data_IF_491165065585
#
_entry.id   IF_491165065585
#
_cell.length_a   1.000
_cell.length_b   1.000
_cell.length_c   1.000
_cell.angle_alpha   90.00
_cell.angle_beta   90.00
_cell.angle_gamma   90.00
#
_symmetry.space_group_name_H-M   'P 1'
#
loop_
_entity.id
_entity.type
_entity.pdbx_description
1 polymer ?
#
# COMPACT_ATOMS: atom_id res chain seq x y z
N UNK A 1 7.52 37.36 -55.62
CA UNK A 1 6.47 36.58 -54.55
C UNK A 1 6.16 35.25 -55.09
N UNK A 2 6.43 33.89 -55.13
CA UNK A 2 6.73 32.90 -55.31
C UNK A 2 5.54 32.25 -54.27
N UNK A 3 4.37 31.36 -54.28
CA UNK A 3 3.25 31.18 -53.47
C UNK A 3 3.73 29.96 -53.05
N UNK A 4 3.91 29.51 -51.81
CA UNK A 4 4.52 28.41 -51.04
C UNK A 4 3.34 27.45 -51.30
N UNK A 5 2.51 26.34 -52.25
CA UNK A 5 1.89 25.69 -52.55
C UNK A 5 2.45 24.76 -50.77
N UNK A 6 1.13 24.80 -50.08
CA UNK A 6 1.36 23.71 -48.61
C UNK A 6 0.34 22.71 -49.01
N UNK A 7 0.35 21.80 -49.74
CA UNK A 7 -0.06 20.50 -49.81
C UNK A 7 -0.10 19.77 -48.39
N UNK A 8 -1.49 20.66 -47.73
CA UNK A 8 -2.47 20.07 -46.94
C UNK A 8 -3.06 18.51 -47.20
N UNK A 9 -2.09 17.30 -47.50
CA UNK A 9 -2.17 16.08 -47.73
C UNK A 9 -2.80 15.27 -46.44
N UNK A 10 -4.46 15.49 -46.66
CA UNK A 10 -5.24 14.94 -45.64
C UNK A 10 -5.25 13.25 -45.64
N UNK A 11 -5.44 12.94 -44.52
CA UNK A 11 -4.96 11.70 -44.37
C UNK A 11 -6.57 10.59 -44.36
N UNK A 12 -6.02 8.91 -45.24
CA UNK A 12 -7.16 8.90 -46.01
C UNK A 12 -8.24 7.81 -45.09
N UNK A 13 -9.36 7.61 -44.91
CA UNK A 13 -10.13 7.22 -44.50
C UNK A 13 -9.66 5.77 -43.53
N UNK A 14 -9.02 5.31 -44.80
CA UNK A 14 -8.50 3.74 -44.50
C UNK A 14 -7.18 3.64 -43.96
N UNK A 15 -6.44 4.78 -44.02
CA UNK A 15 -5.41 4.65 -43.53
C UNK A 15 -5.61 5.08 -41.54
N UNK A 16 -6.54 6.16 -41.68
CA UNK A 16 -7.18 6.12 -40.02
C UNK A 16 -7.49 5.04 -39.21
N UNK A 17 -8.69 4.40 -40.16
CA UNK A 17 -8.89 3.01 -39.96
C UNK A 17 -7.98 1.66 -39.45
N UNK A 18 -7.00 1.81 -40.26
CA UNK A 18 -5.59 0.87 -40.22
C UNK A 18 -5.04 1.12 -38.62
N UNK A 19 -4.88 2.62 -38.51
CA UNK A 19 -4.04 3.12 -37.55
C UNK A 19 -5.40 2.82 -35.82
N UNK A 20 -6.39 3.09 -36.24
CA UNK A 20 -7.47 2.61 -35.56
C UNK A 20 -7.50 1.28 -34.92
N UNK A 21 -7.02 -0.06 -35.39
CA UNK A 21 -7.33 -1.49 -36.05
C UNK A 21 -5.88 -1.85 -34.72
N UNK A 22 -4.58 -0.85 -35.29
CA UNK A 22 -3.51 -1.18 -34.21
C UNK A 22 -3.08 -0.68 -33.38
N UNK A 23 -4.10 0.64 -32.35
CA UNK A 23 -4.34 0.85 -31.34
C UNK A 23 -5.30 0.03 -31.05
N UNK A 24 -6.10 -0.36 -31.17
CA UNK A 24 -6.88 -1.28 -30.60
C UNK A 24 -6.79 -2.64 -29.99
N UNK A 25 -5.54 -3.15 -30.75
CA UNK A 25 -4.83 -4.48 -31.17
C UNK A 25 -3.61 -4.17 -29.78
N UNK A 26 -3.19 -3.23 -29.84
CA UNK A 26 -2.16 -3.38 -29.03
C UNK A 26 -2.56 -2.51 -27.61
N UNK A 27 -3.73 -1.24 -27.38
CA UNK A 27 -4.07 -0.89 -26.29
C UNK A 27 -4.77 -1.98 -25.38
N UNK A 28 -5.55 -2.94 -25.72
CA UNK A 28 -6.04 -3.97 -24.92
C UNK A 28 -5.26 -4.68 -24.02
N UNK A 29 -3.94 -5.63 -24.71
CA UNK A 29 -3.21 -5.95 -23.58
C UNK A 29 -2.15 -4.96 -22.62
N UNK A 30 -2.20 -3.60 -23.34
CA UNK A 30 -1.63 -2.79 -22.27
C UNK A 30 -2.37 -2.32 -20.89
N UNK A 31 -3.43 -2.56 -21.37
CA UNK A 31 -4.07 -1.94 -19.92
C UNK A 31 -3.91 -3.26 -19.28
N UNK A 32 -4.46 -4.10 -19.41
CA UNK A 32 -4.31 -5.23 -18.48
C UNK A 32 -2.75 -5.35 -17.61
N UNK A 33 -2.24 -5.10 -18.76
CA UNK A 33 -0.20 -5.30 -17.92
C UNK A 33 -0.35 -4.18 -16.71
N UNK A 34 -0.78 -3.00 -17.52
CA UNK A 34 -0.48 -1.99 -16.32
C UNK A 34 -1.28 -2.15 -15.02
N UNK A 35 -2.62 -2.78 -15.37
CA UNK A 35 -3.40 -3.33 -13.79
C UNK A 35 -2.55 -3.84 -12.79
N UNK A 36 -1.91 -4.80 -13.62
CA UNK A 36 -1.37 -5.86 -12.86
C UNK A 36 -0.21 -5.31 -12.10
N UNK A 37 0.98 -4.54 -12.87
CA UNK A 37 1.86 -4.18 -12.63
C UNK A 37 2.13 -3.03 -11.22
N UNK A 38 0.72 -2.21 -11.02
CA UNK A 38 0.60 -1.20 -10.36
C UNK A 38 0.25 -1.91 -8.97
N UNK A 39 -0.50 -3.13 -8.78
CA UNK A 39 -1.04 -3.86 -7.83
C UNK A 39 0.65 -4.33 -7.27
N UNK A 40 1.57 -4.64 -8.19
CA UNK A 40 2.66 -5.80 -7.94
C UNK A 40 3.46 -4.85 -6.72
N UNK A 41 3.50 -3.03 -7.56
CA UNK A 41 4.02 -1.90 -7.21
C UNK A 41 3.39 -1.52 -5.77
N UNK A 42 1.87 -1.50 -5.61
CA UNK A 42 1.33 -1.84 -3.66
C UNK A 42 1.66 -2.75 -2.92
N UNK A 43 1.80 -3.50 -3.64
CA UNK A 43 2.38 -4.93 -2.43
C UNK A 43 3.98 -4.72 -2.16
N UNK A 44 4.51 -4.20 -3.31
CA UNK A 44 6.34 -3.65 -2.98
C UNK A 44 6.45 -2.61 -2.25
N UNK A 45 5.64 -1.42 -2.02
CA UNK A 45 5.49 -0.51 -1.10
C UNK A 45 5.92 -0.77 0.24
N UNK A 46 5.03 -1.90 0.52
CA UNK A 46 4.44 -2.18 1.79
C UNK A 46 5.66 -2.77 3.42
N UNK A 47 6.33 -3.03 3.12
CA UNK A 47 7.50 -3.18 3.89
C UNK A 47 8.41 -2.23 3.97
N UNK A 48 8.15 -1.15 3.21
CA UNK A 48 9.17 0.35 3.48
C UNK A 48 7.68 1.30 4.19
N UNK A 49 6.76 1.18 3.60
CA UNK A 49 5.79 1.82 4.53
C UNK A 49 5.52 1.07 6.14
N UNK A 50 6.00 -0.11 6.58
CA UNK A 50 5.53 -0.72 7.54
C UNK A 50 7.25 -0.38 8.40
N UNK A 51 8.36 -0.35 7.73
CA UNK A 51 9.46 0.35 8.68
C UNK A 51 9.64 1.66 8.70
N UNK A 52 8.68 2.15 8.10
CA UNK A 52 8.52 3.92 8.07
C UNK A 52 8.09 3.73 9.78
N UNK A 53 6.54 3.55 9.43
CA UNK A 53 6.02 3.40 10.62
C UNK A 53 6.49 3.13 11.98
N UNK A 54 7.36 2.31 11.90
CA UNK A 54 8.14 1.69 13.37
C UNK A 54 9.23 2.83 13.34
N UNK A 55 10.09 3.36 12.25
CA UNK A 55 10.70 4.31 12.54
C UNK A 55 10.13 5.29 13.08
N UNK A 56 8.94 5.54 13.22
CA UNK A 56 8.05 6.77 13.93
C UNK A 56 8.24 6.37 14.59
N UNK A 57 7.45 5.37 15.52
CA UNK A 57 7.34 4.90 16.30
C UNK A 57 8.37 5.46 17.82
N UNK A 58 9.26 4.71 16.79
CA UNK A 58 11.12 4.91 17.96
C UNK A 58 11.26 6.19 17.92
N UNK A 59 10.92 6.85 16.38
CA UNK A 59 11.18 8.49 16.85
C UNK A 59 10.54 9.25 17.72
N UNK A 60 9.45 8.98 18.13
CA UNK A 60 7.99 9.61 19.34
C UNK A 60 8.54 9.44 20.73
N UNK A 61 9.53 7.93 20.86
CA UNK A 61 9.89 7.30 22.22
C UNK A 61 11.57 8.44 22.28
N UNK A 62 12.02 8.17 21.00
CA UNK A 62 13.56 9.12 21.33
C UNK A 62 12.85 11.08 21.96
N UNK A 63 12.32 11.06 21.15
CA UNK A 63 11.73 13.05 21.27
C UNK A 63 10.91 12.81 22.92
N UNK A 64 10.14 12.10 23.54
CA UNK A 64 9.89 11.48 24.51
C UNK A 64 10.78 11.60 25.77
N UNK A 65 11.94 11.11 25.64
CA UNK A 65 13.24 11.15 26.61
C UNK A 65 13.70 12.55 26.44
N UNK A 66 13.84 13.00 25.34
CA UNK A 66 14.46 14.49 25.38
C UNK A 66 13.84 15.15 25.79
N UNK A 67 12.84 15.03 25.62
CA UNK A 67 11.88 16.05 26.94
C UNK A 67 11.61 15.75 28.18
N UNK A 68 12.78 15.19 28.81
CA UNK A 68 12.75 15.00 29.97
C UNK A 68 11.76 13.73 30.35
N UNK A 69 11.20 12.77 29.96
CA UNK A 69 9.95 12.03 30.17
C UNK A 69 10.57 10.48 30.14
N UNK A 70 9.99 9.51 30.83
CA UNK A 70 10.48 8.64 30.44
C UNK A 70 9.85 8.02 29.54
N UNK A 71 10.79 7.14 28.61
CA UNK A 71 10.68 6.88 27.41
C UNK A 71 8.76 6.19 27.53
N UNK A 72 8.21 7.13 26.34
CA UNK A 72 6.85 6.66 26.03
C UNK A 72 6.60 6.08 24.40
N UNK A 73 5.84 5.61 24.27
CA UNK A 73 5.11 5.44 23.22
C UNK A 73 4.20 6.03 22.75
N UNK A 74 3.21 6.55 21.83
CA UNK A 74 2.08 6.67 21.77
C UNK A 74 0.79 5.86 22.06
N UNK A 75 -0.37 5.86 22.92
CA UNK A 75 -1.01 5.53 23.27
C UNK A 75 -2.16 4.87 22.36
N UNK A 76 -2.53 5.50 20.86
CA UNK A 76 -3.15 5.33 19.62
C UNK A 76 -1.97 5.84 18.67
N UNK A 77 -1.84 4.98 17.39
CA UNK A 77 -1.09 5.06 15.99
C UNK A 77 -2.16 6.63 15.73
N UNK A 78 -3.09 6.50 15.53
CA UNK A 78 -4.56 6.79 14.67
C UNK A 78 -5.45 7.55 15.56
N UNK A 79 -6.38 8.56 15.02
CA UNK A 79 -8.07 8.30 15.80
C UNK A 79 -8.83 7.96 14.79
N UNK A 80 -8.70 7.36 13.56
CA UNK A 80 -9.33 7.15 12.45
C UNK A 80 -10.31 5.73 13.17
N UNK A 81 -11.81 6.08 12.54
CA UNK A 81 -12.43 4.95 12.91
C UNK A 81 -12.00 3.93 12.41
N UNK A 82 -12.68 2.17 13.08
CA UNK A 82 -12.31 0.82 12.02
C UNK A 82 -12.73 1.06 10.52
N UNK A 83 -12.02 0.72 9.76
CA UNK A 83 -12.48 0.79 8.82
C UNK A 83 -11.81 0.80 7.47
N UNK A 84 -11.90 1.03 5.80
CA UNK A 84 -10.90 1.29 4.84
C UNK A 84 -10.21 2.43 5.50
N UNK A 85 -9.39 3.01 5.02
CA UNK A 85 -8.22 4.08 5.06
C UNK A 85 -9.02 4.84 3.91
N UNK A 86 -9.16 6.11 4.29
CA UNK A 86 -9.84 7.32 3.12
C UNK A 86 -8.34 8.49 3.36
N UNK A 87 -8.68 9.12 2.25
CA UNK A 87 -7.62 10.11 2.07
C UNK A 87 -8.06 11.27 3.02
N UNK A 88 -8.57 11.38 3.49
CA UNK A 88 -9.34 12.40 4.37
C UNK A 88 -9.35 12.26 5.80
N UNK A 89 -8.85 10.80 5.98
CA UNK A 89 -8.71 10.14 7.88
C UNK A 89 -7.69 8.63 7.22
N UNK A 90 -6.10 9.56 7.12
CA UNK A 90 -5.29 8.70 6.88
C UNK A 90 -4.56 8.07 8.02
N UNK A 91 -3.98 6.74 7.85
CA UNK A 91 -4.09 6.37 9.64
C UNK A 91 -2.43 7.11 9.57
N UNK A 92 -2.07 6.50 10.87
CA UNK A 92 -1.04 6.49 11.59
C UNK A 92 0.17 8.17 11.55
N UNK A 93 -1.36 9.07 11.22
CA UNK A 93 -0.66 10.49 11.46
C UNK A 93 0.07 10.74 12.86
N UNK A 94 0.04 10.33 13.33
CA UNK A 94 0.78 10.42 14.84
C UNK A 94 2.17 10.07 14.74
N UNK A 95 2.25 9.06 14.15
CA UNK A 95 4.67 8.76 13.93
C UNK A 95 4.40 8.88 12.28
N UNK A 96 3.98 9.63 11.67
CA UNK A 96 4.13 9.95 10.13
C UNK A 96 3.68 11.55 9.77
N UNK A 97 4.50 11.74 9.46
CA UNK A 97 3.52 13.34 8.69
C UNK A 97 2.68 13.91 7.91
N UNK A 98 2.75 12.82 7.22
CA UNK A 98 1.99 12.63 5.72
C UNK A 98 0.61 10.96 5.82
N UNK A 99 1.03 10.73 7.04
CA UNK A 99 0.08 9.58 7.77
C UNK A 99 0.37 8.75 6.43
N UNK A 100 -0.17 7.84 6.32
CA UNK A 100 -0.63 6.41 5.12
C UNK A 100 -2.31 6.60 4.88
N UNK A 101 -2.53 7.08 3.43
CA UNK A 101 -3.95 7.25 2.26
C UNK A 101 -3.77 6.03 1.77
N UNK A 102 -2.69 5.25 1.37
CA UNK A 102 -2.23 4.41 0.27
C UNK A 102 -3.58 3.25 0.34
N UNK A 103 -4.83 2.93 -0.46
CA UNK A 103 -5.71 1.84 -0.54
C UNK A 103 -5.32 0.48 0.07
N UNK A 104 -6.38 -0.44 0.01
CA UNK A 104 -5.78 -1.51 0.88
C UNK A 104 -5.48 -2.09 2.84
N UNK A 105 -5.27 -0.41 3.01
CA UNK A 105 -5.24 -0.43 4.39
C UNK A 105 -6.59 -0.30 4.81
N UNK A 106 -6.88 -1.13 5.72
CA UNK A 106 -7.92 -0.89 6.95
C UNK A 106 -7.37 -1.01 8.53
N UNK A 107 -8.30 -0.06 9.37
CA UNK A 107 -8.15 -0.64 10.88
C UNK A 107 -8.93 -1.54 11.00
N UNK A 108 -8.77 -2.26 11.74
CA UNK A 108 -9.84 -3.62 12.57
C UNK A 108 -10.11 -3.18 13.43
N UNK A 109 -9.21 -2.63 14.55
CA UNK A 109 -9.45 -2.07 16.28
C UNK A 109 -8.52 -0.91 16.34
N UNK A 110 -9.00 -0.52 17.75
CA UNK A 110 -7.93 0.71 18.07
C UNK A 110 -6.63 0.44 17.72
N UNK A 111 -5.58 -0.78 17.95
CA UNK A 111 -4.02 -1.29 17.57
C UNK A 111 -4.21 -2.25 17.06
N UNK A 112 -5.43 -1.84 15.73
CA UNK A 112 -5.04 -3.67 15.19
C UNK A 112 -5.12 -2.97 13.41
N UNK A 113 -4.33 -3.49 12.79
CA UNK A 113 -4.44 -2.71 10.85
C UNK A 113 -4.40 -3.99 10.17
N UNK A 114 -5.11 -3.60 8.80
CA UNK A 114 -5.11 -4.93 7.57
C UNK A 114 -4.45 -4.18 6.67
N UNK A 115 -2.76 -4.62 6.09
CA UNK A 115 -1.84 -4.10 5.06
C UNK A 115 -2.76 -4.16 3.98
N UNK A 116 -2.06 -4.26 2.93
CA UNK A 116 -2.48 -4.07 1.50
C UNK A 116 -2.67 -5.57 0.80
N UNK A 117 -1.70 -6.34 1.07
CA UNK A 117 -1.59 -7.62 1.31
C UNK A 117 -2.54 -8.38 1.80
N UNK A 118 -2.97 -7.93 2.65
CA UNK A 118 -4.09 -8.63 3.68
C UNK A 118 -3.55 -9.51 5.00
N UNK A 119 -2.59 -8.94 5.47
CA UNK A 119 -1.99 -9.15 7.12
C UNK A 119 -2.11 -8.57 7.80
N UNK A 120 -2.77 -9.14 9.19
CA UNK A 120 -2.89 -8.09 10.30
C UNK A 120 -1.48 -7.85 10.81
N UNK A 121 -1.37 -6.37 11.38
CA UNK A 121 -0.55 -6.28 12.33
C UNK A 121 -1.15 -5.61 13.67
N UNK A 122 -0.34 -5.79 14.81
CA UNK A 122 -0.86 -5.24 15.98
C UNK A 122 -0.10 -4.77 16.67
N UNK A 123 -0.25 -2.96 16.89
CA UNK A 123 0.26 -2.33 17.92
C UNK A 123 0.31 -2.36 19.19
N UNK A 124 1.62 -2.62 19.93
CA UNK A 124 1.39 -2.55 21.23
C UNK A 124 2.01 -0.68 21.73
N UNK A 125 1.02 -0.34 22.33
CA UNK A 125 1.75 0.93 23.28
C UNK A 125 2.19 0.91 24.10
N UNK A 126 2.47 -0.18 24.94
CA UNK A 126 3.63 -0.21 26.13
C UNK A 126 4.99 -0.73 25.50
N UNK A 127 4.99 -1.54 24.72
CA UNK A 127 6.34 -1.37 23.97
C UNK A 127 6.94 -1.17 22.49
N UNK A 128 6.17 -0.33 22.19
CA UNK A 128 6.10 -0.06 20.86
C UNK A 128 6.29 -0.71 19.78
N UNK A 129 5.93 -1.79 19.89
CA UNK A 129 6.16 -3.07 19.07
C UNK A 129 5.04 -2.93 17.87
N UNK A 130 5.08 -2.73 16.72
CA UNK A 130 4.33 -2.90 15.18
C UNK A 130 4.52 -4.24 14.55
N UNK A 131 4.09 -5.17 14.77
CA UNK A 131 4.39 -6.59 14.16
C UNK A 131 2.99 -7.47 13.71
N UNK A 132 3.54 -8.55 13.14
CA UNK A 132 2.14 -9.22 12.75
C UNK A 132 2.00 -9.88 12.84
N UNK A 133 0.37 -10.20 13.27
CA UNK A 133 -0.14 -11.06 14.10
C UNK A 133 -0.29 -12.11 13.49
N UNK A 134 0.25 -13.90 14.38
CA UNK A 134 0.55 -14.84 14.23
C UNK A 134 -0.67 -15.87 13.46
N UNK A 135 -1.87 -14.83 14.55
CA UNK A 135 -3.31 -15.89 13.57
C UNK A 135 -3.82 -15.98 12.28
N UNK A 136 -3.04 -15.29 11.28
CA UNK A 136 -3.14 -15.60 9.66
C UNK A 136 -1.91 -16.22 9.19
N UNK A 137 -1.74 -16.86 9.55
CA UNK A 137 -1.05 -18.07 8.59
C UNK A 137 -2.03 -19.11 7.53
N UNK A 138 -2.42 -18.61 6.36
CA UNK A 138 -3.12 -19.76 5.73
C UNK A 138 -2.53 -21.66 6.41
N UNK A 139 -3.03 -22.14 6.84
CA UNK A 139 -3.03 -23.22 7.40
C UNK A 139 -2.59 -24.28 5.69
N UNK A 140 -1.28 -24.37 6.19
CA UNK A 140 -0.79 -25.46 5.19
C UNK A 140 -1.13 -26.80 5.66
N UNK A 141 -1.75 -27.64 4.94
CA UNK A 141 -2.12 -28.84 5.14
C UNK A 141 -1.26 -30.16 5.61
N UNK A 142 -0.20 -29.84 4.71
CA UNK A 142 0.71 -30.52 4.67
C UNK A 142 1.87 -30.71 5.38
N UNK A 143 2.21 -31.12 6.92
CA UNK A 143 2.70 -31.94 7.56
C UNK A 143 2.45 -32.06 9.15
N UNK A 144 1.71 -33.42 9.09
CA UNK A 144 1.31 -33.84 10.64
C UNK A 144 2.61 -34.61 10.40
N UNK A 145 3.14 -34.90 11.77
CA UNK A 145 4.19 -35.95 11.69
C UNK A 145 3.68 -37.24 12.55
N UNK A 146 3.90 -38.63 12.08
CA UNK A 146 3.26 -39.54 12.13
C UNK A 146 3.18 -39.60 13.76
N UNK A 147 1.94 -39.90 14.38
CA UNK A 147 1.64 -40.17 16.02
C UNK A 147 2.57 -41.19 16.28
N UNK A 148 3.41 -41.96 16.81
CA UNK A 148 3.94 -42.90 17.25
C UNK A 148 2.85 -43.18 18.86
N UNK A 149 1.99 -44.37 18.38
CA UNK A 149 1.33 -44.89 19.18
C UNK A 149 2.00 -45.51 20.68
N UNK A 150 1.80 -45.83 21.60
CA UNK A 150 2.52 -46.08 22.90
C UNK A 150 2.25 -47.96 22.80
#
# INVERSE_FOLDING_TARGET
>A
MHNEHSSATGYSRLEIAFFLALLLLVGLPAVTKYFELSRDAEQAMEPGLIEGIRAGITAYAEESLERGSSQRYPNVLDEAAPGPVTPRDPFFSRVLEKGVAVEGWSKLEKNQYRTPSGRRIVYNSQTGEFMFSSENQPSNPEHSPPQEKP
#
